data_IF_813544782258
#
_entry.id   IF_813544782258
#
_cell.length_a   1.000
_cell.length_b   1.000
_cell.length_c   1.000
_cell.angle_alpha   90.00
_cell.angle_beta   90.00
_cell.angle_gamma   90.00
#
_symmetry.space_group_name_H-M   'P 1'
#
loop_
_entity.id
_entity.type
_entity.pdbx_description
1 polymer ?
#
# COMPACT_ATOMS: atom_id res chain seq x y z
N UNK A 1 -16.49 4.37 8.02
CA UNK A 1 -15.32 4.34 7.84
C UNK A 1 -14.55 3.92 7.14
N UNK A 2 -13.15 4.78 6.55
CA UNK A 2 -12.15 4.83 5.26
C UNK A 2 -11.36 3.29 5.68
N UNK A 3 -12.14 2.70 4.49
CA UNK A 3 -11.42 1.76 3.84
C UNK A 3 -9.68 1.84 3.19
N UNK A 4 -8.62 0.87 3.63
CA UNK A 4 -7.44 1.82 3.12
C UNK A 4 -6.66 -0.11 2.54
N UNK A 5 -6.57 -0.02 1.31
CA UNK A 5 -5.14 -0.94 0.85
C UNK A 5 -3.84 -0.77 0.43
N UNK A 6 -3.20 -0.70 1.63
CA UNK A 6 -1.42 -0.77 1.61
C UNK A 6 -0.87 -1.50 0.89
N UNK A 7 0.02 -1.40 -0.26
CA UNK A 7 1.10 -2.21 -0.72
C UNK A 7 2.20 -2.05 -1.21
N UNK A 8 2.56 -2.83 -0.15
CA UNK A 8 4.22 -2.77 0.31
C UNK A 8 4.99 -3.56 -0.12
N UNK A 9 6.42 -3.23 -0.12
CA UNK A 9 7.43 -4.02 -0.68
C UNK A 9 6.94 -5.42 -0.57
N UNK A 10 7.56 -6.05 -1.67
CA UNK A 10 7.65 -7.61 -1.71
C UNK A 10 7.90 -8.27 -0.34
N UNK A 11 7.37 -9.65 0.76
CA UNK A 11 8.54 -9.53 1.78
C UNK A 11 9.62 -10.16 1.53
N UNK A 12 9.75 -10.75 0.40
CA UNK A 12 11.36 -10.87 -0.11
C UNK A 12 11.95 -10.29 -1.47
N UNK A 13 12.22 -9.24 -1.77
CA UNK A 13 13.08 -8.56 -2.50
C UNK A 13 14.20 -9.33 -2.96
N UNK A 14 14.49 -10.32 -4.05
CA UNK A 14 15.84 -10.83 -4.29
C UNK A 14 17.08 -10.26 -4.16
N UNK A 15 16.77 -8.37 -4.05
CA UNK A 15 17.67 -7.46 -3.68
C UNK A 15 17.74 -6.56 -2.15
N UNK A 16 16.62 -6.98 -1.50
CA UNK A 16 17.19 -6.88 0.13
C UNK A 16 17.39 -7.58 0.67
N UNK A 17 18.22 -7.53 1.93
CA UNK A 17 18.62 -8.77 2.62
C UNK A 17 17.66 -9.05 3.96
N UNK A 18 17.85 -9.77 4.17
CA UNK A 18 16.48 -10.61 5.19
C UNK A 18 16.21 -10.01 6.07
N UNK A 19 17.01 -9.47 7.15
CA UNK A 19 17.22 -8.97 8.33
C UNK A 19 16.26 -7.59 7.71
N UNK A 20 16.39 -6.66 6.93
CA UNK A 20 15.87 -5.71 6.22
C UNK A 20 14.21 -5.69 6.33
N UNK A 21 13.83 -7.32 5.77
CA UNK A 21 12.68 -7.20 5.43
C UNK A 21 12.11 -7.72 6.60
N UNK A 22 12.09 -8.48 7.91
CA UNK A 22 11.87 -8.12 8.80
C UNK A 22 12.03 -6.89 9.38
N UNK A 23 12.51 -6.14 9.28
CA UNK A 23 11.95 -5.10 10.41
C UNK A 23 10.66 -3.86 9.38
N UNK A 24 10.82 -4.28 7.71
CA UNK A 24 9.63 -3.44 7.39
C UNK A 24 8.58 -4.54 7.55
N UNK A 25 8.27 -5.81 7.67
CA UNK A 25 7.55 -6.41 8.29
C UNK A 25 6.81 -6.03 9.57
N UNK A 26 7.56 -5.89 10.39
CA UNK A 26 7.62 -5.36 12.32
C UNK A 26 6.91 -3.89 11.94
N UNK A 27 7.79 -2.99 11.18
CA UNK A 27 7.08 -1.57 11.01
C UNK A 27 5.47 -1.70 10.31
N UNK A 28 5.34 -2.45 9.25
CA UNK A 28 4.08 -2.51 8.59
C UNK A 28 2.81 -3.15 9.74
N UNK A 29 3.80 -3.57 10.44
CA UNK A 29 2.44 -4.45 11.82
C UNK A 29 2.01 -3.25 12.76
N UNK A 30 3.08 -2.73 13.16
CA UNK A 30 3.13 -1.63 13.90
C UNK A 30 2.20 -0.62 13.66
N UNK A 31 2.29 -0.13 12.22
CA UNK A 31 1.50 0.99 11.28
C UNK A 31 -0.20 0.60 11.27
N UNK A 32 -0.06 -1.11 10.90
CA UNK A 32 -1.44 -1.83 10.59
C UNK A 32 -2.78 -1.14 11.96
N UNK A 33 -1.70 -1.55 13.00
CA UNK A 33 -2.35 -1.01 14.63
C UNK A 33 -2.67 0.03 14.73
N UNK A 34 -1.78 1.07 14.83
CA UNK A 34 -1.53 2.33 14.45
C UNK A 34 -2.91 2.92 13.90
N UNK A 35 -3.23 2.42 12.87
CA UNK A 35 -4.30 3.08 12.08
C UNK A 35 -5.74 2.54 12.20
N UNK A 36 -5.56 0.80 12.93
CA UNK A 36 -7.17 0.39 12.95
C UNK A 36 -7.38 0.90 14.06
N UNK A 37 -6.51 1.44 15.40
CA UNK A 37 -6.27 1.85 16.41
C UNK A 37 -7.27 3.59 15.94
N UNK A 38 -6.56 3.73 14.97
CA UNK A 38 -7.00 5.77 14.55
C UNK A 38 -8.49 5.44 14.06
N UNK A 39 -9.41 4.06 13.56
CA UNK A 39 -10.43 3.89 13.30
C UNK A 39 -11.00 3.63 11.89
N UNK A 40 -9.65 3.44 11.22
CA UNK A 40 -9.37 2.95 9.65
C UNK A 40 -9.78 1.65 9.30
N UNK A 41 -10.20 1.39 8.63
CA UNK A 41 -10.13 -0.50 8.00
C UNK A 41 -8.74 -0.49 6.94
N UNK A 42 -7.46 -0.83 7.72
CA UNK A 42 -6.50 -0.90 7.04
C UNK A 42 -6.06 -2.08 6.73
N UNK A 43 -5.55 -2.27 5.35
CA UNK A 43 -5.25 -3.94 4.86
C UNK A 43 -3.80 -3.51 4.38
N UNK A 44 -2.91 -4.18 4.84
CA UNK A 44 -1.15 -4.29 4.08
C UNK A 44 -1.15 -5.72 3.02
N UNK A 45 -1.05 -5.12 2.19
CA UNK A 45 -0.80 -6.61 1.09
C UNK A 45 0.28 -5.88 0.64
N UNK A 46 1.28 -7.47 0.61
CA UNK A 46 2.70 -7.31 -0.08
C UNK A 46 2.47 -7.73 -1.72
N UNK A 47 2.93 -7.29 -2.34
CA UNK A 47 2.59 -7.27 -4.16
C UNK A 47 3.83 -7.44 -4.31
N UNK A 48 4.39 -8.42 -5.33
CA UNK A 48 5.34 -8.46 -6.30
C UNK A 48 4.65 -8.31 -7.54
N UNK A 49 6.06 -7.69 -8.28
CA UNK A 49 5.59 -7.72 -9.84
C UNK A 49 5.34 -9.35 -10.76
N UNK A 50 5.46 -9.95 -10.06
CA UNK A 50 4.93 -11.47 -10.73
C UNK A 50 4.17 -11.91 -10.63
N UNK A 51 3.37 -11.32 -9.35
CA UNK A 51 1.93 -12.36 -8.73
C UNK A 51 0.82 -11.36 -8.19
N UNK A 52 1.46 -10.63 -7.31
CA UNK A 52 0.68 -9.37 -6.74
C UNK A 52 -0.01 -8.50 -7.58
N UNK A 53 -0.21 -8.21 -8.42
CA UNK A 53 -1.58 -7.41 -9.95
C UNK A 53 -2.43 -8.24 -9.46
N UNK A 54 -2.31 -9.71 -9.37
CA UNK A 54 -3.58 -9.88 -9.90
C UNK A 54 -3.95 -10.71 -8.25
N UNK A 55 -3.54 -10.38 -7.31
CA UNK A 55 -3.94 -10.51 -5.99
C UNK A 55 -5.23 -8.84 -5.78
N UNK A 56 -3.95 -8.17 -5.92
CA UNK A 56 -4.50 -6.70 -6.14
C UNK A 56 -5.95 -6.59 -6.88
N UNK A 57 -5.81 -6.94 -8.23
CA UNK A 57 -7.30 -6.92 -8.59
C UNK A 57 -8.45 -7.63 -8.01
N UNK A 58 -8.10 -9.10 -7.21
CA UNK A 58 -9.47 -9.98 -7.11
C UNK A 58 -9.51 -8.98 -5.20
N UNK A 59 -8.29 -8.67 -5.33
CA UNK A 59 -9.12 -7.99 -3.86
C UNK A 59 -9.86 -6.41 -3.81
N UNK A 60 -9.63 -5.85 -5.17
CA UNK A 60 -10.27 -4.44 -5.48
C UNK A 60 -11.75 -4.37 -5.75
N UNK A 61 -11.88 -6.13 -6.49
CA UNK A 61 -13.30 -6.49 -6.99
C UNK A 61 -14.18 -7.58 -6.07
N UNK A 62 -13.21 -7.45 -4.80
CA UNK A 62 -14.47 -8.51 -3.73
C UNK A 62 -14.58 -7.41 -2.66
N UNK A 63 -14.15 -6.58 -2.46
CA UNK A 63 -14.69 -5.52 -1.62
C UNK A 63 -14.06 -3.80 -1.83
N UNK A 64 -15.00 -3.06 -1.43
CA UNK A 64 -15.02 -1.32 -1.54
C UNK A 64 -14.12 -1.17 -1.20
N UNK A 65 -12.69 -0.11 -1.72
CA UNK A 65 -11.62 0.49 -0.91
C UNK A 65 -11.84 1.98 -1.07
N UNK A 66 -11.13 2.93 -0.58
CA UNK A 66 -11.84 4.05 -0.81
C UNK A 66 -10.11 4.68 -1.17
N UNK A 67 -9.21 4.33 -0.50
CA UNK A 67 -7.53 4.36 -0.85
C UNK A 67 -6.75 3.43 -1.31
N UNK A 68 -5.89 3.47 -2.47
CA UNK A 68 -5.02 2.61 -2.29
C UNK A 68 -3.45 3.72 -1.77
N UNK A 69 -2.70 2.99 -1.05
CA UNK A 69 -1.60 3.87 -0.57
C UNK A 69 -0.42 2.91 -1.22
N UNK A 70 0.49 3.13 -2.15
CA UNK A 70 1.78 2.83 -2.40
C UNK A 70 2.63 3.16 -1.06
N UNK A 71 3.29 1.93 -1.03
CA UNK A 71 4.26 2.41 0.17
C UNK A 71 5.78 2.84 0.17
N UNK A 72 6.56 3.53 0.64
CA UNK A 72 7.38 4.15 0.56
C UNK A 72 8.71 3.29 -0.31
N UNK A 73 8.82 1.91 -0.12
CA UNK A 73 9.75 1.01 -0.72
C UNK A 73 9.45 0.99 -2.03
N UNK A 74 8.22 0.74 -2.63
CA UNK A 74 7.83 0.58 -3.59
C UNK A 74 7.38 2.26 -4.64
N UNK A 75 7.74 3.38 -3.53
CA UNK A 75 7.69 4.33 -4.44
C UNK A 75 9.25 4.89 -4.49
N UNK A 76 9.87 4.83 -3.16
CA UNK A 76 11.44 4.85 -3.83
C UNK A 76 12.31 4.29 -4.37
N UNK A 77 11.86 2.86 -5.04
CA UNK A 77 12.60 1.99 -5.61
C UNK A 77 12.41 1.85 -7.19
N UNK A 78 13.34 2.74 -7.69
CA UNK A 78 13.29 3.33 -8.96
C UNK A 78 13.34 1.51 -10.02
N UNK A 79 13.52 0.31 -9.37
CA UNK A 79 13.73 -1.10 -10.06
C UNK A 79 12.13 -1.04 -10.38
N UNK A 80 10.88 -0.81 -9.48
CA UNK A 80 9.51 -1.09 -8.90
C UNK A 80 9.09 0.19 -9.68
N UNK A 81 9.10 1.37 -10.30
CA UNK A 81 8.43 1.73 -11.20
C UNK A 81 7.59 1.33 -11.99
N UNK A 82 7.81 0.51 -12.75
CA UNK A 82 6.92 -0.18 -13.69
C UNK A 82 5.75 -0.78 -12.63
N UNK A 83 6.06 -1.61 -11.66
CA UNK A 83 5.09 -2.00 -10.84
C UNK A 83 4.04 -1.43 -10.32
N UNK A 84 4.94 0.12 -9.71
CA UNK A 84 4.31 1.23 -9.36
C UNK A 84 3.40 1.68 -10.08
N UNK A 85 3.56 1.54 -11.23
CA UNK A 85 2.53 2.03 -12.34
C UNK A 85 1.48 1.84 -12.55
N UNK A 86 1.51 -0.08 -12.79
CA UNK A 86 0.73 -1.18 -12.50
C UNK A 86 0.07 -1.48 -11.51
N UNK A 87 0.09 -1.01 -10.67
CA UNK A 87 -1.11 -0.50 -9.25
C UNK A 87 -1.66 0.46 -9.72
N UNK A 88 -1.14 1.66 -9.60
CA UNK A 88 -2.22 2.90 -9.91
C UNK A 88 -3.20 2.55 -11.13
N UNK A 89 -3.06 2.01 -12.12
CA UNK A 89 -3.56 1.33 -13.42
C UNK A 89 -4.49 -0.07 -12.70
N UNK A 90 -4.05 -0.51 -12.68
CA UNK A 90 -5.08 -1.78 -11.61
C UNK A 90 -5.98 -1.08 -10.72
N UNK A 91 -5.69 0.06 -9.81
CA UNK A 91 -6.74 0.54 -9.07
C UNK A 91 -7.52 1.49 -9.61
N UNK A 92 -7.30 2.28 -11.15
CA UNK A 92 -7.79 2.83 -11.52
C UNK A 92 -8.95 2.09 -12.63
N UNK A 93 -8.75 0.97 -13.12
CA UNK A 93 -9.48 0.52 -13.80
C UNK A 93 -10.50 -0.37 -12.73
N UNK A 94 -10.62 -1.00 -11.13
CA UNK A 94 -10.67 -1.98 -10.66
C UNK A 94 -11.87 -1.19 -9.48
N UNK A 95 -11.10 0.04 -9.05
CA UNK A 95 -11.41 0.78 -7.91
C UNK A 95 -11.22 2.71 -8.43
N UNK A 96 -11.99 2.68 -9.80
CA UNK A 96 -12.19 3.99 -10.18
C UNK A 96 -12.24 5.37 -8.91
N UNK A 97 -13.42 5.05 -8.05
CA UNK A 97 -13.35 5.79 -7.06
C UNK A 97 -12.35 5.99 -6.00
N UNK A 98 -11.48 4.53 -5.92
CA UNK A 98 -10.72 5.30 -4.80
C UNK A 98 -9.16 5.80 -5.14
N UNK A 99 -9.02 6.84 -3.69
CA UNK A 99 -7.97 7.37 -3.65
C UNK A 99 -6.49 6.70 -3.92
N UNK A 100 -5.53 6.48 -4.81
CA UNK A 100 -4.29 6.68 -5.01
C UNK A 100 -3.61 7.59 -4.58
N UNK A 101 -2.56 6.95 -3.11
CA UNK A 101 -1.55 7.89 -2.64
C UNK A 101 -0.39 6.89 -2.13
N UNK A 102 0.65 7.83 -2.75
CA UNK A 102 2.27 7.58 -2.91
C UNK A 102 2.44 7.97 -1.20
N UNK A 103 3.18 7.21 -0.57
CA UNK A 103 3.53 6.90 1.27
C UNK A 103 5.10 7.39 0.52
N UNK A 104 5.30 8.80 0.77
CA UNK A 104 6.80 8.89 0.80
C UNK A 104 7.21 8.91 2.28
N UNK A 105 8.26 8.07 3.05
CA UNK A 105 8.70 8.41 4.64
C UNK A 105 8.86 9.69 4.86
N UNK A 106 8.84 10.75 4.41
CA UNK A 106 8.85 11.89 5.21
C UNK A 106 7.33 12.85 5.48
N UNK A 107 6.07 11.70 5.56
CA UNK A 107 4.96 12.08 6.07
C UNK A 107 4.23 11.00 6.76
N UNK A 108 3.51 11.03 7.55
CA UNK A 108 2.92 9.87 8.50
C UNK A 108 1.47 9.65 7.80
N UNK A 109 1.76 8.42 7.64
CA UNK A 109 0.60 7.48 6.66
C UNK A 109 -1.18 8.27 7.25
N UNK A 110 -1.02 8.45 8.37
CA UNK A 110 -2.60 8.83 9.02
C UNK A 110 -2.64 10.36 8.21
N UNK A 111 -1.55 11.19 8.66
CA UNK A 111 -1.68 12.37 7.86
C UNK A 111 -1.90 12.71 6.91
N UNK A 112 -1.08 11.54 5.89
CA UNK A 112 -1.55 11.75 4.46
C UNK A 112 -3.14 11.35 3.84
N UNK A 113 -3.89 10.46 4.82
CA UNK A 113 -4.92 9.70 4.78
C UNK A 113 -5.88 11.04 5.18
N UNK A 114 -5.86 11.75 6.75
CA UNK A 114 -6.42 12.99 6.63
C UNK A 114 -6.89 13.68 6.10
N UNK A 115 -5.72 14.45 4.80
CA UNK A 115 -5.39 15.47 4.36
C UNK A 115 -6.12 14.81 2.72
N UNK A 116 -6.00 13.61 2.58
CA UNK A 116 -6.77 12.93 1.51
C UNK A 116 -8.27 13.31 1.62
N UNK A 117 -8.85 12.75 2.84
CA UNK A 117 -10.22 13.03 2.89
C UNK A 117 -10.94 14.36 4.11
N UNK A 118 -10.05 14.77 3.78
CA UNK A 118 -10.38 16.47 4.80
C UNK A 118 -11.24 16.12 6.22
N UNK A 119 -10.51 15.21 6.57
CA UNK A 119 -11.06 15.18 7.89
C UNK A 119 -9.89 15.15 9.26
#
# INVERSE_FOLDING_TARGET
MISVVHIGLPLAPPWVPAEECEKIASRLRGLRQKMEGAGYRYEVMHASPEGGLAELRRRLQSEPCDAVLIGGGVVADEKLAVFKQQIIEVTKDEAPGAKVLEFDHAVDVQTLLELAFSI
#
